data_IF_423735634312
#
_entry.id   IF_423735634312
#
_cell.length_a   1.000
_cell.length_b   1.000
_cell.length_c   1.000
_cell.angle_alpha   90.00
_cell.angle_beta   90.00
_cell.angle_gamma   90.00
#
_symmetry.space_group_name_H-M   'P 1'
#
loop_
_entity.id
_entity.type
_entity.pdbx_description
1 polymer ?
#
# COMPACT_ATOMS: atom_id res chain seq x y z
N UNK A 1 30.86 -32.44 -29.33
CA UNK A 1 29.71 -32.50 -28.51
C UNK A 1 29.45 -31.00 -28.85
N UNK A 2 28.20 -30.63 -29.97
CA UNK A 2 27.72 -29.28 -30.05
C UNK A 2 26.84 -29.28 -28.46
N UNK A 3 26.60 -28.07 -28.01
CA UNK A 3 25.65 -27.45 -26.97
C UNK A 3 24.62 -26.48 -27.64
N UNK A 4 23.48 -27.01 -28.26
CA UNK A 4 22.37 -26.36 -28.74
C UNK A 4 21.95 -25.42 -27.32
N UNK A 5 21.82 -24.53 -27.43
CA UNK A 5 21.29 -23.37 -26.42
C UNK A 5 19.93 -23.15 -26.94
N UNK A 6 19.08 -23.41 -26.39
CA UNK A 6 17.98 -23.66 -26.33
C UNK A 6 17.31 -22.34 -26.06
N UNK A 7 17.01 -21.22 -26.52
CA UNK A 7 16.23 -19.51 -26.16
C UNK A 7 14.97 -20.23 -25.99
N UNK A 8 14.71 -20.11 -24.81
CA UNK A 8 13.25 -20.08 -24.87
C UNK A 8 12.49 -19.07 -24.61
N UNK A 9 11.74 -18.65 -25.40
CA UNK A 9 10.84 -17.56 -26.23
C UNK A 9 10.27 -16.93 -24.69
N UNK A 10 10.16 -15.77 -24.61
CA UNK A 10 9.52 -15.13 -23.24
C UNK A 10 8.70 -15.12 -23.86
N UNK A 11 7.59 -15.72 -22.67
CA UNK A 11 6.38 -15.69 -22.40
C UNK A 11 5.77 -14.54 -22.04
N UNK A 12 4.66 -13.81 -22.90
CA UNK A 12 4.17 -12.40 -22.91
C UNK A 12 3.51 -12.19 -21.35
N UNK A 13 4.02 -11.96 -20.33
CA UNK A 13 3.17 -11.55 -19.53
C UNK A 13 1.77 -10.66 -19.56
N UNK A 14 0.82 -11.34 -19.17
CA UNK A 14 -0.53 -10.64 -19.53
C UNK A 14 -0.79 -9.95 -18.02
N UNK A 15 -0.97 -8.63 -18.20
CA UNK A 15 -1.09 -7.64 -17.36
C UNK A 15 -2.45 -7.04 -17.36
N UNK A 16 -3.08 -6.82 -16.30
CA UNK A 16 -4.57 -6.12 -16.17
C UNK A 16 -4.22 -4.49 -15.55
N UNK A 17 -4.82 -3.39 -16.44
CA UNK A 17 -4.75 -2.32 -15.89
C UNK A 17 -6.11 -1.39 -16.09
N UNK A 18 -6.92 -1.61 -14.64
CA UNK A 18 -8.15 -1.22 -14.91
C UNK A 18 -7.90 0.42 -14.61
N UNK A 19 -9.14 0.76 -15.22
CA UNK A 19 -9.11 2.37 -15.57
C UNK A 19 -9.27 2.82 -14.03
N UNK A 20 -9.77 2.74 -13.26
CA UNK A 20 -9.43 3.05 -12.35
C UNK A 20 -8.16 3.09 -10.89
N UNK A 21 -7.54 2.53 -11.79
CA UNK A 21 -6.12 2.17 -11.63
C UNK A 21 -6.19 0.50 -10.41
N UNK A 22 -5.15 0.17 -9.77
CA UNK A 22 -4.68 -1.31 -9.00
C UNK A 22 -5.39 -0.65 -7.66
N UNK A 23 -5.42 0.19 -7.03
CA UNK A 23 -5.85 0.64 -5.69
C UNK A 23 -7.45 1.74 -6.14
N UNK A 24 -8.06 0.89 -6.53
CA UNK A 24 -9.49 1.86 -6.89
C UNK A 24 -10.15 2.53 -5.96
N UNK A 25 -10.06 2.10 -4.50
CA UNK A 25 -10.88 2.68 -3.60
C UNK A 25 -10.08 2.82 -2.46
N UNK A 26 -10.84 3.41 -1.41
CA UNK A 26 -10.00 3.77 0.25
C UNK A 26 -10.10 2.34 0.58
N UNK A 27 -10.80 1.28 0.51
CA UNK A 27 -10.95 0.11 1.54
C UNK A 27 -9.76 -0.72 0.53
N UNK A 28 -9.35 -0.57 -0.89
CA UNK A 28 -8.18 -1.10 -1.32
C UNK A 28 -7.07 -0.54 -0.80
N UNK A 29 -6.81 0.84 -0.38
CA UNK A 29 -5.45 1.45 0.15
C UNK A 29 -5.53 1.03 1.76
N UNK A 30 -6.62 1.34 2.41
CA UNK A 30 -6.28 0.60 3.74
C UNK A 30 -5.96 -0.76 4.04
N UNK A 31 -6.29 -1.68 3.23
CA UNK A 31 -6.09 -3.23 2.97
C UNK A 31 -4.05 -3.15 3.16
N UNK A 32 -3.72 -2.58 1.99
CA UNK A 32 -2.72 -2.13 1.51
C UNK A 32 -1.60 -1.49 3.06
N UNK A 33 -2.07 -0.51 2.80
CA UNK A 33 -1.36 0.57 4.01
C UNK A 33 -1.10 -0.74 5.52
N UNK A 34 -2.48 -1.61 6.23
CA UNK A 34 -2.41 -2.52 6.92
C UNK A 34 -1.22 -3.80 6.66
N UNK A 35 -1.21 -3.85 5.67
CA UNK A 35 -0.98 -5.16 4.98
C UNK A 35 1.36 -4.54 4.87
N UNK A 36 1.47 -3.52 4.59
CA UNK A 36 2.82 -3.12 5.01
C UNK A 36 2.95 -2.50 6.13
N UNK A 37 1.84 -1.64 7.02
CA UNK A 37 2.47 -1.15 8.52
C UNK A 37 2.56 -2.75 10.00
N UNK A 38 1.75 -3.96 9.52
CA UNK A 38 1.63 -4.67 10.40
C UNK A 38 3.58 -5.06 10.50
N UNK A 39 4.14 -5.90 9.40
CA UNK A 39 5.65 -6.18 9.96
C UNK A 39 6.38 -5.13 10.27
N UNK A 40 6.14 -3.75 10.27
CA UNK A 40 7.35 -2.37 10.48
C UNK A 40 6.75 -2.29 12.13
N UNK A 41 5.68 -2.11 12.40
CA UNK A 41 4.95 -1.83 13.72
C UNK A 41 4.24 -2.47 14.75
N UNK A 42 4.12 -3.98 14.01
CA UNK A 42 3.52 -5.36 14.63
C UNK A 42 2.21 -4.92 14.90
N UNK A 43 0.90 -5.73 16.06
CA UNK A 43 -0.49 -5.63 16.11
C UNK A 43 -0.95 -4.40 16.37
N UNK A 44 0.25 -3.41 17.68
CA UNK A 44 -0.34 -2.12 18.10
C UNK A 44 -0.87 -1.27 16.65
N UNK A 45 -0.29 -1.23 15.54
CA UNK A 45 -1.63 -0.57 14.76
C UNK A 45 -3.04 -0.83 14.53
N UNK A 46 -3.50 -1.99 15.16
CA UNK A 46 -5.11 -2.23 15.33
C UNK A 46 -5.53 -1.17 16.60
N UNK A 47 -4.85 -0.71 17.71
CA UNK A 47 -5.08 0.05 18.36
C UNK A 47 -5.53 1.49 17.78
N UNK A 48 -5.20 2.28 16.64
CA UNK A 48 -4.98 2.99 16.10
C UNK A 48 -6.68 2.94 15.11
N UNK A 49 -7.48 1.83 15.01
CA UNK A 49 -8.50 2.53 13.96
C UNK A 49 -9.35 3.25 14.69
N UNK A 50 -10.20 3.90 14.37
CA UNK A 50 -10.94 3.39 12.35
C UNK A 50 -9.84 3.98 11.97
N UNK A 51 -9.28 3.43 10.67
CA UNK A 51 -7.78 4.05 9.63
C UNK A 51 -8.74 4.48 8.54
N UNK A 52 -8.91 5.62 8.01
CA UNK A 52 -9.04 7.01 6.57
C UNK A 52 -8.23 6.33 5.90
N UNK A 53 -8.61 6.67 4.48
CA UNK A 53 -7.61 7.16 3.41
C UNK A 53 -8.80 7.84 2.54
N UNK A 54 -8.33 9.19 2.18
CA UNK A 54 -8.40 9.90 1.47
C UNK A 54 -7.22 9.97 -0.38
N UNK A 55 -8.07 10.38 -0.92
CA UNK A 55 -7.28 10.48 -2.42
C UNK A 55 -7.14 11.82 -2.39
N UNK A 56 -5.63 11.88 -2.71
CA UNK A 56 -5.22 13.54 -3.04
C UNK A 56 -4.21 13.23 -4.59
N UNK A 57 -4.69 14.22 -5.25
CA UNK A 57 -4.10 13.67 -6.50
C UNK A 57 -4.60 12.16 -7.00
N UNK A 58 -3.55 11.70 -7.31
CA UNK A 58 -3.20 10.02 -7.65
C UNK A 58 -2.53 9.02 -6.13
N UNK A 59 -2.91 10.12 -5.34
CA UNK A 59 -2.19 9.21 -4.24
C UNK A 59 -3.05 9.06 -3.15
N UNK A 60 -3.27 8.01 -2.76
CA UNK A 60 -3.95 7.33 -1.43
C UNK A 60 -3.07 7.73 -0.10
N UNK A 61 -3.52 8.58 0.58
CA UNK A 61 -3.38 8.83 1.96
C UNK A 61 -4.08 8.23 3.05
N UNK A 62 -3.31 7.38 3.63
CA UNK A 62 -4.38 6.77 4.50
C UNK A 62 -3.30 6.62 6.21
N UNK A 63 -4.53 6.86 7.25
CA UNK A 63 -3.95 7.49 8.26
C UNK A 63 -4.60 6.82 9.40
N UNK A 64 -4.01 6.31 10.75
CA UNK A 64 -5.03 5.83 11.88
C UNK A 64 -5.26 7.00 12.23
N UNK A 65 -6.51 6.83 13.69
CA UNK A 65 -7.03 7.92 14.28
C UNK A 65 -6.07 7.46 15.63
N UNK A 66 -6.09 9.18 16.26
CA UNK A 66 -5.63 9.15 17.52
C UNK A 66 -6.87 9.64 18.67
N UNK A 67 -6.65 9.06 19.26
CA UNK A 67 -7.89 8.96 20.83
C UNK A 67 -7.37 10.56 21.38
N UNK A 68 -8.55 11.23 21.82
CA UNK A 68 -8.31 12.53 22.35
C UNK A 68 -7.38 12.45 23.68
N UNK A 69 -7.14 11.39 23.98
CA UNK A 69 -6.31 11.16 25.17
C UNK A 69 -4.82 10.30 25.08
N UNK A 70 -4.41 10.47 23.77
CA UNK A 70 -3.21 9.71 23.29
C UNK A 70 -2.08 10.38 23.34
N UNK A 71 -1.07 10.56 24.11
CA UNK A 71 0.08 11.46 23.81
C UNK A 71 0.86 9.89 22.54
N UNK A 72 1.34 10.68 21.62
CA UNK A 72 1.77 10.18 20.33
C UNK A 72 1.12 10.14 18.49
N UNK A 73 1.98 10.01 18.17
CA UNK A 73 0.87 10.01 16.63
C UNK A 73 0.76 8.83 16.17
N UNK A 74 0.44 8.40 15.08
CA UNK A 74 -0.55 7.51 14.08
C UNK A 74 0.34 7.19 12.83
N UNK A 75 0.22 5.62 12.49
CA UNK A 75 0.96 5.59 11.48
C UNK A 75 0.10 6.08 10.16
N UNK A 76 0.94 6.67 8.71
CA UNK A 76 0.71 6.45 8.02
C UNK A 76 1.52 6.30 6.75
N UNK A 77 0.63 6.33 5.56
CA UNK A 77 1.05 5.85 4.56
C UNK A 77 0.72 6.68 3.59
N UNK A 78 1.51 6.71 2.04
CA UNK A 78 0.95 7.28 0.85
C UNK A 78 1.48 5.69 -0.36
N UNK A 79 0.36 5.68 -0.96
CA UNK A 79 0.13 5.07 -1.97
C UNK A 79 -0.18 5.20 -3.02
N UNK A 80 0.57 5.07 -4.53
CA UNK A 80 -0.05 5.36 -5.62
C UNK A 80 -1.28 4.68 -6.48
N UNK A 81 -2.27 5.31 -6.25
CA UNK A 81 -3.85 4.95 -6.76
C UNK A 81 -3.53 3.97 -8.32
N UNK A 82 -2.62 3.81 -8.80
CA UNK A 82 -2.40 3.68 -10.41
C UNK A 82 -1.70 2.18 -10.21
N UNK A 83 -0.96 1.82 -9.37
CA UNK A 83 0.16 0.80 -9.33
C UNK A 83 0.56 -0.19 -8.00
N UNK A 84 -0.20 0.89 -6.52
CA UNK A 84 0.21 0.34 -5.28
C UNK A 84 1.23 0.72 -5.03
N UNK A 85 1.98 1.49 -5.40
CA UNK A 85 3.66 1.50 -5.38
C UNK A 85 3.14 2.55 -3.99
N UNK A 86 4.65 2.04 -2.70
CA UNK A 86 4.33 2.25 -1.21
C UNK A 86 5.10 3.69 -1.76
N UNK A 87 4.77 4.90 -1.60
CA UNK A 87 5.69 5.84 -2.04
C UNK A 87 6.05 6.59 -0.30
N UNK A 88 5.70 6.51 0.75
CA UNK A 88 5.82 6.59 2.24
C UNK A 88 5.32 5.95 3.02
N UNK A 89 5.82 5.55 3.94
CA UNK A 89 5.63 4.92 5.72
C UNK A 89 5.77 5.87 6.93
N UNK A 90 5.08 6.11 7.40
CA UNK A 90 5.89 7.24 8.20
C UNK A 90 4.48 7.07 9.80
N UNK A 91 5.39 7.45 11.36
CA UNK A 91 4.39 7.55 12.04
C UNK A 91 4.31 8.97 13.16
N UNK A 92 3.00 9.87 12.86
CA UNK A 92 3.12 10.84 13.37
C UNK A 92 4.13 10.66 14.72
N UNK A 93 4.71 11.71 15.20
CA UNK A 93 5.38 11.83 16.38
C UNK A 93 4.17 12.02 17.48
#
# INVERSE_FOLDING_TARGET
MALVAVSVAGETKHNVSPKDGLVPNAETAIKIAEAVWLPIYGDGIFKKKPFKARLVGDVWVVEGTLPLEMVGGVPLAEISKKDGKILRVSHGQ
#
